data_IF_373463850255
#
_entry.id   IF_373463850255
#
_cell.length_a   1.000
_cell.length_b   1.000
_cell.length_c   1.000
_cell.angle_alpha   90.00
_cell.angle_beta   90.00
_cell.angle_gamma   90.00
#
_symmetry.space_group_name_H-M   'P 1'
#
loop_
_entity.id
_entity.type
_entity.pdbx_description
1 polymer ?
#
# COMPACT_ATOMS: atom_id res chain seq x y z
N UNK A 1 -9.28 6.89 -12.63
CA UNK A 1 -8.99 5.61 -12.88
C UNK A 1 -9.88 4.62 -12.47
N UNK A 2 -10.75 4.49 -11.66
CA UNK A 2 -11.87 3.34 -11.49
C UNK A 2 -12.44 3.22 -12.41
N UNK A 3 -12.51 3.75 -13.31
CA UNK A 3 -13.80 3.79 -14.06
C UNK A 3 -13.23 3.64 -15.76
N UNK A 4 -11.83 3.47 -15.69
CA UNK A 4 -10.77 3.12 -16.65
C UNK A 4 -11.54 1.42 -17.75
N UNK A 5 -11.38 1.49 -19.03
CA UNK A 5 -12.09 0.17 -18.96
C UNK A 5 -10.51 -0.53 -19.81
N UNK A 6 -10.74 -1.66 -20.21
CA UNK A 6 -9.72 -2.44 -21.22
C UNK A 6 -8.76 -1.77 -22.16
N UNK A 7 -9.91 -0.77 -22.60
CA UNK A 7 -9.04 0.31 -24.03
C UNK A 7 -8.44 1.22 -23.21
N UNK A 8 -8.55 1.80 -22.29
CA UNK A 8 -7.56 2.68 -21.49
C UNK A 8 -6.38 1.64 -21.10
N UNK A 9 -6.17 0.21 -20.59
CA UNK A 9 -5.43 -0.31 -20.48
C UNK A 9 -4.51 -0.42 -21.67
N UNK A 10 -5.17 -1.20 -22.85
CA UNK A 10 -4.39 -1.12 -24.10
C UNK A 10 -3.78 0.61 -24.65
N UNK A 11 -4.37 1.26 -24.55
CA UNK A 11 -3.98 2.79 -24.65
C UNK A 11 -2.47 2.56 -23.82
N UNK A 12 -2.60 2.78 -22.77
CA UNK A 12 -1.26 2.48 -21.77
C UNK A 12 -0.28 1.87 -22.11
N UNK A 13 -0.55 0.43 -22.65
CA UNK A 13 0.69 0.07 -22.99
C UNK A 13 1.25 0.45 -23.85
N UNK A 14 1.34 1.76 -24.44
CA UNK A 14 2.25 2.55 -25.35
C UNK A 14 2.23 4.11 -24.59
N UNK A 15 1.38 3.97 -23.85
CA UNK A 15 1.92 5.78 -22.98
C UNK A 15 3.53 6.14 -22.52
N UNK A 16 4.02 7.14 -23.10
CA UNK A 16 5.59 7.10 -22.63
C UNK A 16 5.14 7.85 -20.97
N UNK A 17 6.54 7.77 -20.32
CA UNK A 17 6.75 7.63 -19.08
C UNK A 17 6.05 6.89 -17.85
N UNK A 18 6.09 5.28 -17.89
CA UNK A 18 5.34 4.37 -17.39
C UNK A 18 5.73 3.30 -17.87
N UNK A 19 5.92 2.39 -16.71
CA UNK A 19 6.55 0.71 -17.00
C UNK A 19 4.98 0.02 -17.59
N UNK A 20 5.78 -0.32 -18.94
CA UNK A 20 4.91 -1.05 -19.79
C UNK A 20 4.58 -2.58 -18.72
N UNK A 21 3.94 -2.70 -18.00
CA UNK A 21 3.80 -3.80 -17.61
C UNK A 21 1.97 -4.00 -17.63
N UNK A 22 1.12 -4.63 -18.29
CA UNK A 22 0.28 -5.07 -18.05
C UNK A 22 -0.76 -4.90 -17.00
N UNK A 23 0.00 -6.02 -16.26
CA UNK A 23 -0.68 -6.58 -14.50
C UNK A 23 -0.66 -5.43 -13.94
N UNK A 24 -0.08 -5.15 -13.70
CA UNK A 24 0.75 -3.78 -12.83
C UNK A 24 -0.30 -2.44 -13.41
N UNK A 25 -0.38 -1.88 -14.51
CA UNK A 25 -1.44 -0.94 -14.94
C UNK A 25 -2.92 -1.89 -14.86
N UNK A 26 -3.85 -2.90 -15.12
CA UNK A 26 -4.96 -3.53 -14.51
C UNK A 26 -4.97 -3.72 -12.87
N UNK A 27 -3.40 -4.05 -12.14
CA UNK A 27 -3.66 -3.68 -10.60
C UNK A 27 -4.15 -2.23 -10.44
N UNK A 28 -3.32 -0.77 -11.06
CA UNK A 28 -3.52 0.05 -10.49
C UNK A 28 -5.52 0.43 -11.01
N UNK A 29 -6.17 0.11 -11.55
CA UNK A 29 -7.54 -0.13 -12.11
C UNK A 29 -8.04 -0.83 -11.04
N UNK A 30 -7.74 -2.17 -10.86
CA UNK A 30 -8.32 -2.80 -10.01
C UNK A 30 -8.18 -2.10 -8.88
N UNK A 31 -7.31 -1.81 -8.17
CA UNK A 31 -7.07 -0.79 -6.57
C UNK A 31 -7.86 0.35 -6.29
N UNK A 32 -8.25 1.20 -7.54
CA UNK A 32 -8.99 2.22 -7.55
C UNK A 32 -10.40 1.94 -7.20
N UNK A 33 -10.89 1.41 -8.06
CA UNK A 33 -11.80 0.53 -7.59
C UNK A 33 -12.34 0.05 -6.50
N UNK A 34 -11.50 -0.97 -6.04
CA UNK A 34 -11.29 -1.36 -4.63
C UNK A 34 -11.31 0.00 -3.33
N UNK A 35 -10.60 1.32 -3.55
CA UNK A 35 -11.11 2.20 -3.14
C UNK A 35 -12.26 2.97 -3.23
N UNK A 36 -12.60 3.12 -4.42
CA UNK A 36 -13.84 3.56 -4.44
C UNK A 36 -14.98 2.46 -3.54
N UNK A 37 -14.86 1.86 -3.39
CA UNK A 37 -16.11 0.72 -3.02
C UNK A 37 -15.78 0.83 -1.46
N UNK A 38 -14.72 0.42 -1.03
CA UNK A 38 -14.32 0.80 0.46
C UNK A 38 -15.10 2.23 0.84
N UNK A 39 -14.74 3.30 0.17
CA UNK A 39 -15.00 4.65 0.47
C UNK A 39 -16.84 4.87 0.39
N UNK A 40 -17.62 4.18 -0.88
CA UNK A 40 -18.92 4.38 -0.60
C UNK A 40 -19.75 3.18 0.12
N UNK A 41 -19.00 1.79 0.57
CA UNK A 41 -19.45 0.84 1.20
C UNK A 41 -19.21 0.90 2.62
N UNK A 42 -18.55 1.68 3.23
CA UNK A 42 -18.49 2.07 4.86
C UNK A 42 -19.63 2.22 5.49
N UNK A 43 -20.67 1.38 5.64
CA UNK A 43 -21.69 1.63 6.60
C UNK A 43 -21.46 1.09 7.51
N UNK A 44 -20.51 0.57 8.10
CA UNK A 44 -20.26 0.27 9.62
C UNK A 44 -19.47 1.36 10.70
N UNK A 45 -20.38 1.66 12.00
CA UNK A 45 -19.98 2.62 12.60
C UNK A 45 -18.61 2.21 13.00
N UNK A 46 -18.12 0.66 13.05
CA UNK A 46 -16.80 -0.11 13.63
C UNK A 46 -15.99 -0.58 12.35
N UNK A 47 -15.14 0.21 12.26
CA UNK A 47 -13.82 -0.48 11.16
C UNK A 47 -13.52 0.94 10.49
N UNK A 48 -12.63 0.62 9.42
CA UNK A 48 -12.00 2.03 8.41
C UNK A 48 -12.92 2.17 7.96
N UNK A 49 -13.67 3.45 7.33
CA UNK A 49 -13.92 4.11 6.17
C UNK A 49 -13.73 4.58 4.98
N UNK A 50 -12.08 4.23 5.09
CA UNK A 50 -11.25 4.79 3.91
C UNK A 50 -10.04 4.24 3.74
N UNK A 51 -9.36 4.02 2.83
CA UNK A 51 -7.79 3.53 2.60
C UNK A 51 -6.79 3.92 3.49
N UNK A 52 -7.17 5.45 3.90
CA UNK A 52 -5.96 5.90 4.68
C UNK A 52 -6.21 5.40 6.23
N UNK A 53 -7.09 5.34 6.72
CA UNK A 53 -7.58 4.94 8.04
C UNK A 53 -7.40 3.02 8.18
N UNK A 54 -7.40 2.42 7.47
CA UNK A 54 -7.31 1.26 7.08
C UNK A 54 -5.45 0.78 7.34
N UNK A 55 -4.76 1.73 6.40
CA UNK A 55 -3.74 1.87 6.21
C UNK A 55 -2.81 2.18 7.29
N UNK A 56 -3.48 2.79 8.41
CA UNK A 56 -2.97 3.82 9.47
C UNK A 56 -3.66 2.51 10.82
N UNK A 57 -4.70 1.91 10.66
CA UNK A 57 -4.74 0.67 11.82
C UNK A 57 -3.67 0.06 11.91
N UNK A 58 -2.63 -0.49 10.96
CA UNK A 58 -2.30 -1.37 11.17
C UNK A 58 -0.44 -0.54 11.55
N UNK A 59 -0.90 0.83 11.65
CA UNK A 59 0.55 0.94 12.81
C UNK A 59 1.29 0.24 13.75
N UNK A 60 2.45 -0.39 13.47
CA UNK A 60 3.26 -1.40 14.80
C UNK A 60 3.05 -0.12 16.07
N UNK A 61 3.18 -0.89 17.61
CA UNK A 61 2.79 -0.28 18.85
C UNK A 61 4.54 0.88 19.08
N UNK A 62 5.84 -0.32 18.24
CA UNK A 62 7.25 0.36 18.41
C UNK A 62 7.34 0.16 16.96
N UNK A 63 8.34 1.29 16.66
CA UNK A 63 8.92 0.81 15.28
C UNK A 63 10.37 0.39 15.20
N UNK A 64 10.36 -0.26 14.28
CA UNK A 64 11.73 -1.08 14.23
C UNK A 64 13.37 -0.12 14.45
N UNK A 65 14.09 -0.51 15.27
CA UNK A 65 15.87 0.14 15.44
C UNK A 65 16.40 -0.84 14.30
N UNK A 66 16.36 -0.77 12.99
CA UNK A 66 17.55 -1.44 12.53
C UNK A 66 18.30 -0.47 12.55
N UNK A 67 20.49 -1.41 12.26
CA UNK A 67 21.35 -1.16 11.87
C UNK A 67 21.52 -1.42 10.39
N UNK A 68 22.66 -1.03 9.79
CA UNK A 68 23.14 -1.29 8.54
C UNK A 68 22.94 -2.90 8.41
N UNK A 69 22.34 -3.41 7.33
CA UNK A 69 22.04 -4.44 7.44
C UNK A 69 20.39 -5.21 8.11
N UNK A 70 20.26 -5.01 8.64
CA UNK A 70 19.18 -5.24 9.59
C UNK A 70 17.86 -4.48 8.93
N UNK A 71 17.72 -3.76 8.49
CA UNK A 71 16.18 -3.26 7.52
C UNK A 71 15.30 -4.16 7.50
N UNK A 72 13.95 -4.50 8.12
CA UNK A 72 13.55 -5.53 7.50
C UNK A 72 12.74 -5.13 6.13
N UNK A 73 12.37 -6.46 5.75
CA UNK A 73 11.69 -6.40 4.60
C UNK A 73 9.90 -6.87 4.45
N UNK A 74 9.68 -7.12 6.41
CA UNK A 74 8.28 -7.16 6.27
C UNK A 74 8.44 -7.00 7.43
N UNK A 75 7.21 -6.93 8.13
CA UNK A 75 6.53 -6.70 9.77
C UNK A 75 5.26 -7.19 9.62
N UNK A 76 4.85 -7.89 10.68
CA UNK A 76 3.47 -8.47 11.15
C UNK A 76 2.57 -7.99 10.97
N UNK A 77 2.26 -6.42 10.84
CA UNK A 77 1.96 -5.53 10.66
C UNK A 77 1.37 -5.76 8.84
N UNK A 78 2.82 -5.28 8.30
CA UNK A 78 2.56 -5.52 6.81
C UNK A 78 2.09 -6.76 5.96
N UNK A 79 2.07 -7.69 7.28
CA UNK A 79 1.95 -8.98 6.55
C UNK A 79 0.43 -9.09 6.21
N UNK A 80 -0.16 -8.99 7.73
CA UNK A 80 -1.63 -8.38 8.00
C UNK A 80 -2.72 -7.19 7.10
N UNK A 81 -1.85 -6.07 7.30
CA UNK A 81 -2.63 -5.09 5.99
C UNK A 81 -2.37 -6.08 4.65
N UNK A 82 -1.31 -6.84 3.99
CA UNK A 82 -1.39 -7.31 2.91
C UNK A 82 -2.45 -7.61 2.48
N UNK A 83 -2.80 -8.86 3.83
CA UNK A 83 -3.72 -9.86 4.03
C UNK A 83 -5.06 -9.28 3.82
N UNK A 84 -5.23 -8.49 4.24
CA UNK A 84 -6.87 -7.49 4.69
C UNK A 84 -7.48 -6.70 3.31
N UNK A 85 -6.16 -6.04 2.77
CA UNK A 85 -5.88 -5.48 1.47
C UNK A 85 -6.51 -6.14 0.29
N UNK A 86 -5.50 -7.78 0.05
CA UNK A 86 -6.30 -9.14 -0.43
C UNK A 86 -7.75 -9.37 -0.43
N UNK A 87 -8.04 -9.28 0.52
CA UNK A 87 -9.59 -9.61 0.99
C UNK A 87 -10.29 -8.45 0.32
N UNK A 88 -10.05 -7.57 -0.15
CA UNK A 88 -11.19 -5.74 -0.15
C UNK A 88 -10.74 -5.94 -1.58
N UNK A 89 -9.90 -7.17 -2.24
CA UNK A 89 -10.01 -6.88 -3.84
C UNK A 89 -9.05 -6.01 -4.30
N UNK A 90 -7.98 -5.75 -3.82
CA UNK A 90 -6.66 -5.19 -4.14
C UNK A 90 -5.70 -5.89 -4.62
N UNK A 91 -5.27 -5.55 -5.47
CA UNK A 91 -4.22 -6.22 -6.52
C UNK A 91 -2.73 -5.70 -6.05
N UNK A 92 -1.06 -6.58 -6.34
CA UNK A 92 0.08 -6.51 -5.80
C UNK A 92 0.57 -5.91 -4.94
N UNK A 93 -0.26 -6.30 -4.04
CA UNK A 93 -0.25 -5.51 -2.52
C UNK A 93 0.56 -6.65 -1.66
N UNK A 94 1.92 -7.34 -1.72
CA UNK A 94 2.63 -8.01 -1.31
C UNK A 94 3.05 -7.66 0.30
N UNK A 95 2.99 -8.32 1.17
CA UNK A 95 3.59 -7.67 2.99
C UNK A 95 4.89 -6.78 2.58
N UNK A 96 6.12 -6.93 1.28
CA UNK A 96 7.01 -6.43 1.37
C UNK A 96 6.93 -4.98 0.82
N UNK A 97 6.21 -4.51 -0.01
CA UNK A 97 5.24 -3.74 -1.04
C UNK A 97 4.62 -2.77 0.15
N UNK A 98 3.73 -3.65 1.36
CA UNK A 98 2.99 -2.77 2.56
C UNK A 98 4.15 -2.30 3.29
N UNK A 99 4.95 -3.20 3.66
CA UNK A 99 5.68 -2.46 4.71
C UNK A 99 6.29 -1.46 3.73
N UNK A 100 6.89 -1.07 2.78
CA UNK A 100 7.37 -0.02 2.22
C UNK A 100 6.41 0.86 1.73
N UNK A 101 5.54 0.86 1.40
CA UNK A 101 4.25 2.07 1.46
C UNK A 101 4.05 2.45 2.82
N UNK A 102 3.70 1.85 3.73
CA UNK A 102 3.87 2.23 4.97
C UNK A 102 5.08 3.02 5.81
N UNK A 103 6.49 2.75 4.94
CA UNK A 103 7.70 3.33 5.50
C UNK A 103 7.67 4.84 4.98
N UNK A 104 7.01 5.01 3.45
CA UNK A 104 7.44 5.74 2.50
C UNK A 104 6.16 7.12 2.98
N UNK A 105 5.04 6.24 2.97
CA UNK A 105 4.10 7.45 3.69
C UNK A 105 3.88 8.14 5.54
N UNK A 106 5.58 7.24 6.07
CA UNK A 106 5.76 8.10 7.78
C UNK A 106 4.69 7.27 8.91
N UNK A 107 3.80 5.89 8.19
CA UNK A 107 3.37 5.22 9.67
C UNK A 107 4.40 4.54 9.90
N UNK A 108 5.65 3.60 9.38
CA UNK A 108 6.42 2.85 10.04
C UNK A 108 8.18 3.77 9.84
N UNK A 109 8.82 3.91 10.66
CA UNK A 109 10.22 4.48 10.75
C UNK A 109 10.83 2.99 10.75
N UNK A 110 11.91 3.24 9.47
CA UNK A 110 12.58 2.05 9.18
C UNK A 110 14.00 2.04 9.28
N UNK A 111 14.24 4.12 9.03
CA UNK A 111 15.67 4.19 8.77
C UNK A 111 16.51 4.13 10.05
N UNK A 112 17.42 4.07 9.67
CA UNK A 112 19.02 3.06 10.31
C UNK A 112 19.18 4.18 11.29
N UNK A 113 19.39 3.59 12.31
CA UNK A 113 20.01 4.40 13.82
C UNK A 113 20.98 5.56 13.57
N UNK A 114 21.09 5.90 13.89
CA UNK A 114 21.87 7.50 14.28
C UNK A 114 22.14 8.18 12.78
N UNK A 115 21.06 7.77 11.65
CA UNK A 115 20.97 8.74 10.44
C UNK A 115 20.45 9.92 11.05
N UNK A 116 20.46 10.89 9.99
CA UNK A 116 20.13 12.05 10.01
C UNK A 116 18.80 12.24 9.89
N UNK A 117 17.85 11.57 9.06
CA UNK A 117 16.50 11.19 9.00
C UNK A 117 15.97 10.63 10.13
N UNK A 118 16.31 10.19 11.01
CA UNK A 118 15.79 9.43 12.30
C UNK A 118 15.92 10.40 13.28
N UNK A 119 15.19 11.28 14.04
CA UNK A 119 15.46 11.89 15.03
C UNK A 119 14.98 10.95 16.57
N UNK A 120 15.86 11.58 17.40
CA UNK A 120 16.34 11.16 18.33
C UNK A 120 15.70 11.29 19.53
#
# INVERSE_FOLDING_TARGET
VAAFTSEDVDRLMSAPGIVHNRRKIEAAVTNARATVTMRLGSTTIDGPSHLGELVWSYRPACDPRPHSGEVPTQLPESVALASDLKRRGFNFVGPTTMLALMAAIGIVNTDIVGTHRRPR
#
